data_IF_282333993274
#
_entry.id   IF_282333993274
#
_cell.length_a   1.000
_cell.length_b   1.000
_cell.length_c   1.000
_cell.angle_alpha   90.00
_cell.angle_beta   90.00
_cell.angle_gamma   90.00
#
_symmetry.space_group_name_H-M   'P 1'
#
loop_
_entity.id
_entity.type
_entity.pdbx_description
1 polymer ?
#
# COMPACT_ATOMS: atom_id res chain seq x y z
N UNK A 1 -4.38 0.47 -15.95
CA UNK A 1 -5.72 0.66 -16.59
C UNK A 1 -6.29 -0.32 -17.89
N UNK A 2 -5.28 -0.14 -18.71
CA UNK A 2 -5.33 -1.08 -20.16
C UNK A 2 -5.19 -2.55 -19.58
N UNK A 3 -4.58 -3.37 -18.76
CA UNK A 3 -4.62 -4.52 -18.27
C UNK A 3 -6.25 -5.08 -17.75
N UNK A 4 -6.74 -4.19 -16.57
CA UNK A 4 -7.88 -4.30 -16.11
C UNK A 4 -8.92 -3.98 -17.16
N UNK A 5 -9.26 -3.26 -17.87
CA UNK A 5 -10.27 -3.35 -19.29
C UNK A 5 -9.53 -4.69 -20.25
N UNK A 6 -8.48 -4.75 -20.62
CA UNK A 6 -8.28 -5.88 -21.26
C UNK A 6 -9.11 -7.30 -20.50
N UNK A 7 -8.89 -7.65 -19.47
CA UNK A 7 -9.34 -8.71 -18.38
C UNK A 7 -10.56 -8.72 -18.42
N UNK A 8 -11.20 -7.56 -18.13
CA UNK A 8 -13.18 -7.15 -18.45
C UNK A 8 -14.08 -7.33 -19.93
N UNK A 9 -12.98 -7.37 -20.87
CA UNK A 9 -13.17 -7.25 -22.16
C UNK A 9 -13.46 -8.90 -22.85
N UNK A 10 -12.53 -9.81 -22.25
CA UNK A 10 -12.17 -11.18 -22.76
C UNK A 10 -12.77 -12.33 -21.84
N UNK A 11 -13.57 -10.97 -20.62
CA UNK A 11 -14.11 -12.67 -19.31
C UNK A 11 -15.22 -11.79 -19.39
N UNK A 12 -16.35 -13.10 -19.37
CA UNK A 12 -17.63 -12.70 -18.42
C UNK A 12 -17.65 -12.81 -16.99
N UNK A 13 -18.45 -12.38 -16.64
CA UNK A 13 -18.43 -12.06 -14.92
C UNK A 13 -18.45 -13.57 -14.28
N UNK A 14 -18.98 -14.34 -15.01
CA UNK A 14 -18.97 -15.99 -14.54
C UNK A 14 -17.92 -16.51 -14.63
N UNK A 15 -16.84 -16.33 -15.56
CA UNK A 15 -16.13 -17.13 -15.67
C UNK A 15 -14.87 -16.03 -15.30
N UNK A 16 -14.67 -14.93 -14.60
CA UNK A 16 -14.08 -14.24 -13.73
C UNK A 16 -14.52 -13.01 -12.93
N UNK A 17 -13.81 -13.02 -11.76
CA UNK A 17 -14.94 -12.37 -10.92
C UNK A 17 -12.68 -11.46 -10.18
N UNK A 18 -12.99 -10.21 -9.93
CA UNK A 18 -11.91 -9.75 -9.87
C UNK A 18 -12.37 -8.70 -8.30
N UNK A 19 -11.35 -8.31 -7.57
CA UNK A 19 -11.03 -7.86 -6.25
C UNK A 19 -9.87 -6.26 -6.82
N UNK A 20 -10.35 -5.31 -6.36
CA UNK A 20 -9.20 -4.50 -6.60
C UNK A 20 -8.73 -4.01 -5.11
N UNK A 21 -7.81 -3.58 -5.07
CA UNK A 21 -7.14 -2.59 -3.93
C UNK A 21 -6.24 -1.83 -5.28
N UNK A 22 -6.45 -0.58 -4.95
CA UNK A 22 -6.04 0.49 -5.00
C UNK A 22 -5.33 1.34 -4.04
N UNK A 23 -4.42 0.94 -3.37
CA UNK A 23 -3.40 1.70 -2.67
C UNK A 23 -2.85 3.05 -2.95
N UNK A 24 -2.58 2.97 -4.40
CA UNK A 24 -2.03 4.43 -4.86
C UNK A 24 -3.09 5.45 -5.29
N UNK A 25 -4.88 5.02 -4.98
CA UNK A 25 -5.20 6.04 -5.34
C UNK A 25 -5.14 6.56 -6.94
N UNK A 26 -5.55 5.43 -7.73
CA UNK A 26 -5.04 5.41 -9.16
C UNK A 26 -6.40 6.20 -9.46
N UNK A 27 -7.34 6.09 -8.88
CA UNK A 27 -8.83 6.15 -9.40
C UNK A 27 -9.73 5.03 -10.13
N UNK A 28 -8.98 3.66 -8.98
CA UNK A 28 -9.73 3.01 -9.60
C UNK A 28 -11.43 2.42 -9.40
N UNK A 29 -11.75 3.59 -8.16
CA UNK A 29 -13.33 3.65 -8.16
C UNK A 29 -14.07 3.41 -9.64
N UNK A 30 -13.69 3.76 -10.51
CA UNK A 30 -14.24 3.71 -11.73
C UNK A 30 -14.82 1.93 -11.94
N UNK A 31 -14.28 1.15 -11.23
CA UNK A 31 -14.65 0.08 -11.59
C UNK A 31 -15.57 -0.79 -10.99
N UNK A 32 -16.51 -0.20 -9.51
CA UNK A 32 -17.00 -0.49 -8.45
C UNK A 32 -18.68 -0.51 -9.47
N UNK A 33 -19.24 0.06 -10.31
CA UNK A 33 -20.15 -0.90 -11.64
C UNK A 33 -20.21 -1.73 -12.10
N UNK A 34 -18.47 -2.34 -12.06
CA UNK A 34 -18.38 -3.61 -13.16
C UNK A 34 -18.55 -5.00 -12.57
N UNK A 35 -19.65 -5.93 -13.17
CA UNK A 35 -19.92 -7.01 -12.66
C UNK A 35 -19.08 -7.84 -12.26
N UNK A 36 -17.79 -7.69 -13.18
CA UNK A 36 -16.61 -8.62 -12.64
C UNK A 36 -16.04 -8.14 -11.16
N UNK A 37 -16.99 -7.37 -10.50
CA UNK A 37 -16.35 -6.68 -9.34
C UNK A 37 -16.79 -7.49 -8.37
N UNK A 38 -16.18 -8.23 -7.26
CA UNK A 38 -16.88 -9.23 -6.03
C UNK A 38 -17.23 -8.10 -4.70
N UNK A 39 -16.25 -6.96 -4.90
CA UNK A 39 -16.62 -5.93 -3.84
C UNK A 39 -15.87 -4.28 -4.32
N UNK A 40 -16.67 -3.98 -3.91
CA UNK A 40 -16.04 -2.37 -4.18
C UNK A 40 -14.60 -2.10 -3.98
N UNK A 41 -14.14 -1.40 -4.86
CA UNK A 41 -12.61 -0.83 -4.77
C UNK A 41 -11.91 -0.76 -3.42
N UNK A 42 -10.90 -1.17 -2.65
CA UNK A 42 -10.04 -1.43 -1.53
C UNK A 42 -9.17 0.12 -1.62
N UNK A 43 -9.46 0.81 -0.91
CA UNK A 43 -8.35 1.77 -0.92
C UNK A 43 -7.61 1.75 0.36
N UNK A 44 -7.68 0.59 1.35
CA UNK A 44 -7.50 0.90 2.96
C UNK A 44 -6.47 -0.89 3.02
N UNK A 45 -5.51 -0.29 3.53
CA UNK A 45 -3.90 -1.54 3.98
C UNK A 45 -5.03 -2.70 4.79
N UNK A 46 -5.58 -2.15 5.89
CA UNK A 46 -6.18 -2.93 6.25
C UNK A 46 -7.31 -3.99 6.07
N UNK A 47 -8.50 -2.92 4.85
CA UNK A 47 -9.08 -4.02 3.91
C UNK A 47 -8.48 -5.19 3.01
N UNK A 48 -7.47 -4.45 2.77
CA UNK A 48 -6.43 -5.11 1.60
C UNK A 48 -6.09 -6.69 2.21
N UNK A 49 -5.72 -6.65 3.66
CA UNK A 49 -5.32 -8.01 4.87
C UNK A 49 -6.55 -8.24 4.73
N UNK A 50 -7.76 -8.33 5.21
CA UNK A 50 -9.04 -8.78 5.22
C UNK A 50 -9.29 -9.26 3.55
N UNK A 51 -9.08 -8.75 2.86
CA UNK A 51 -9.41 -9.76 1.44
C UNK A 51 -8.32 -10.90 1.28
N UNK A 52 -7.23 -10.84 1.81
CA UNK A 52 -5.96 -11.76 1.70
C UNK A 52 -6.54 -12.83 2.85
N UNK A 53 -7.18 -12.36 3.78
CA UNK A 53 -7.43 -13.77 4.81
C UNK A 53 -9.07 -14.47 4.53
N UNK A 54 -9.65 -13.83 3.44
CA UNK A 54 -10.93 -14.05 2.84
C UNK A 54 -10.64 -14.85 1.65
N UNK A 55 -9.63 -14.32 0.85
CA UNK A 55 -9.32 -15.38 -0.40
C UNK A 55 -8.16 -16.79 0.11
N UNK A 56 -7.72 -17.00 1.33
CA UNK A 56 -6.93 -18.05 1.86
C UNK A 56 -8.36 -18.69 2.41
N UNK A 57 -9.48 -18.65 2.63
CA UNK A 57 -10.72 -18.99 3.37
C UNK A 57 -11.38 -19.83 1.93
N UNK A 58 -11.57 -18.77 0.90
CA UNK A 58 -12.16 -19.30 -0.04
C UNK A 58 -10.90 -20.34 -0.84
N UNK A 59 -9.52 -20.09 -1.11
CA UNK A 59 -9.11 -21.63 -1.54
C UNK A 59 -9.06 -22.83 -0.77
N UNK A 60 -9.27 -22.78 0.68
CA UNK A 60 -9.25 -23.80 1.58
C UNK A 60 -11.17 -24.49 1.46
N UNK A 61 -11.76 -23.34 1.12
CA UNK A 61 -13.32 -23.94 0.62
C UNK A 61 -13.28 -24.91 -0.99
N UNK A 62 -12.41 -24.25 -1.53
CA UNK A 62 -12.61 -24.98 -2.89
C UNK A 62 -11.60 -26.16 -3.36
N UNK A 63 -10.28 -26.33 -2.05
CA UNK A 63 -9.64 -27.07 -1.88
C UNK A 63 -10.51 -28.78 -1.66
N UNK A 64 -11.96 -28.36 -0.48
CA UNK A 64 -12.78 -29.28 0.17
C UNK A 64 -13.68 -29.73 -1.16
N UNK A 65 -14.29 -28.64 -2.03
CA UNK A 65 -15.01 -29.32 -2.92
C UNK A 65 -14.31 -30.43 -4.22
N UNK A 66 -12.69 -29.87 -4.59
CA UNK A 66 -11.78 -30.39 -5.55
C UNK A 66 -12.01 -31.70 -5.28
N UNK A 67 -11.43 -31.88 -3.67
CA UNK A 67 -11.25 -33.54 -3.14
C UNK A 67 -12.61 -34.02 -3.31
N UNK A 68 -13.88 -33.86 -2.79
CA UNK A 68 -15.08 -34.43 -2.96
C UNK A 68 -15.43 -34.76 -4.51
N UNK A 69 -14.96 -34.03 -5.76
CA UNK A 69 -15.31 -34.64 -7.01
C UNK A 69 -13.58 -34.99 -7.90
N UNK A 70 -12.74 -35.36 -6.85
CA UNK A 70 -11.51 -35.71 -7.31
C UNK A 70 -10.83 -35.01 -8.28
N UNK A 71 -11.04 -34.11 -8.53
CA UNK A 71 -10.64 -32.63 -9.38
C UNK A 71 -9.24 -32.24 -8.46
N UNK A 72 -8.55 -32.21 -9.68
CA UNK A 72 -6.94 -31.85 -9.11
C UNK A 72 -6.72 -29.50 -9.54
N UNK A 73 -7.61 -29.15 -10.20
CA UNK A 73 -8.16 -27.61 -10.57
C UNK A 73 -8.46 -27.26 -10.62
N UNK A 74 -9.29 -26.09 -10.79
CA UNK A 74 -11.06 -24.79 -10.95
C UNK A 74 -11.05 -25.88 -12.33
N UNK A 75 -10.04 -26.13 -13.16
CA UNK A 75 -10.57 -26.02 -14.88
C UNK A 75 -10.92 -27.86 -14.88
N UNK A 76 -10.55 -28.68 -14.25
CA UNK A 76 -11.20 -30.02 -13.94
C UNK A 76 -12.76 -29.96 -13.33
N UNK A 77 -12.58 -29.46 -12.16
CA UNK A 77 -13.30 -29.30 -11.41
C UNK A 77 -14.79 -28.46 -12.33
N UNK A 78 -14.44 -27.67 -12.85
CA UNK A 78 -15.52 -26.56 -14.21
C UNK A 78 -16.01 -27.76 -14.95
N UNK A 79 -15.26 -28.59 -15.53
CA UNK A 79 -15.31 -29.98 -16.25
C UNK A 79 -16.91 -30.36 -16.32
N UNK A 80 -16.55 -31.16 -15.08
CA UNK A 80 -17.41 -31.83 -14.07
C UNK A 80 -18.31 -31.63 -13.44
N UNK A 81 -18.68 -30.04 -12.87
CA UNK A 81 -19.18 -29.65 -11.91
C UNK A 81 -20.80 -29.24 -12.65
N UNK A 82 -22.22 -28.98 -12.19
CA UNK A 82 -22.92 -28.71 -12.65
C UNK A 82 -22.92 -26.87 -11.93
N UNK A 83 -22.24 -26.64 -10.92
CA UNK A 83 -21.94 -25.37 -10.86
C UNK A 83 -20.63 -25.05 -10.73
N UNK A 84 -20.38 -24.00 -12.02
CA UNK A 84 -18.60 -23.69 -12.36
C UNK A 84 -18.53 -22.40 -10.72
N UNK A 85 -17.24 -22.58 -10.85
CA UNK A 85 -16.97 -21.47 -9.90
C UNK A 85 -16.26 -20.87 -10.83
N UNK A 86 -15.96 -19.44 -10.54
CA UNK A 86 -15.42 -17.97 -11.43
C UNK A 86 -14.37 -18.60 -11.26
N UNK A 87 -12.96 -17.86 -11.75
CA UNK A 87 -11.39 -17.80 -11.25
C UNK A 87 -11.37 -16.40 -10.88
N UNK A 88 -10.68 -15.81 -9.89
CA UNK A 88 -10.29 -14.78 -8.92
C UNK A 88 -8.72 -14.15 -9.37
N UNK A 89 -9.09 -13.02 -9.67
CA UNK A 89 -8.00 -12.10 -10.19
C UNK A 89 -8.10 -11.01 -8.64
N UNK A 90 -6.87 -11.32 -7.97
CA UNK A 90 -6.57 -9.89 -6.74
C UNK A 90 -5.55 -9.05 -7.52
N UNK A 91 -5.79 -8.28 -7.85
CA UNK A 91 -5.09 -6.50 -8.09
C UNK A 91 -4.56 -6.01 -7.02
N UNK A 92 -3.09 -5.78 -6.42
CA UNK A 92 -2.69 -4.53 -5.63
C UNK A 92 -2.31 -3.90 -6.10
N UNK A 93 -2.71 -2.75 -6.39
CA UNK A 93 -2.14 -1.51 -7.04
C UNK A 93 -0.67 -0.94 -6.01
N UNK A 94 0.12 -1.43 -6.28
CA UNK A 94 1.22 -0.49 -5.70
C UNK A 94 1.58 -1.54 -4.20
N UNK A 95 2.21 -2.22 -4.33
CA UNK A 95 2.76 -3.39 -3.38
C UNK A 95 3.28 -2.69 -2.40
N UNK A 96 4.28 -1.94 -2.37
CA UNK A 96 4.62 -0.80 -1.48
C UNK A 96 4.23 -0.20 -0.46
N UNK A 97 3.42 -0.14 -0.46
CA UNK A 97 2.26 0.36 0.86
C UNK A 97 2.21 -1.36 1.96
N UNK A 98 2.58 -2.34 1.21
CA UNK A 98 2.22 -3.29 2.30
C UNK A 98 3.73 -4.20 2.76
N UNK A 99 4.70 -3.17 2.06
CA UNK A 99 6.19 -3.75 2.44
C UNK A 99 6.38 -4.41 3.74
N UNK A 100 5.85 -3.43 4.92
CA UNK A 100 6.04 -3.45 6.20
C UNK A 100 4.89 -4.22 6.65
N UNK A 101 4.38 -5.21 6.46
CA UNK A 101 3.32 -5.71 6.78
C UNK A 101 3.27 -6.95 6.64
N UNK A 102 4.51 -7.43 5.52
CA UNK A 102 4.31 -8.83 5.12
C UNK A 102 5.31 -9.54 5.85
N UNK A 103 5.83 -9.23 6.99
CA UNK A 103 6.85 -10.04 7.45
C UNK A 103 5.53 -10.86 8.87
N UNK A 104 4.30 -9.84 8.69
CA UNK A 104 3.38 -10.83 9.84
C UNK A 104 2.52 -11.96 9.17
N UNK A 105 2.16 -12.11 7.68
CA UNK A 105 1.38 -12.41 6.81
C UNK A 105 1.74 -13.38 6.49
N UNK A 106 1.70 -14.72 7.70
CA UNK A 106 1.49 -15.77 7.14
C UNK A 106 0.54 -16.40 6.32
N UNK A 107 -0.75 -15.54 6.20
CA UNK A 107 -1.78 -16.06 5.58
C UNK A 107 -1.37 -16.16 3.74
N UNK A 108 -0.87 -14.77 3.42
CA UNK A 108 -0.98 -14.46 2.25
C UNK A 108 0.43 -15.16 1.91
N UNK A 109 1.66 -15.93 2.26
CA UNK A 109 2.51 -16.56 2.05
C UNK A 109 2.26 -17.61 1.40
N UNK A 110 0.95 -18.40 2.74
CA UNK A 110 0.14 -19.53 2.64
C UNK A 110 -0.77 -19.26 1.07
N UNK A 111 -1.37 -18.59 1.02
CA UNK A 111 -2.03 -18.06 -0.12
C UNK A 111 -1.23 -18.48 -1.63
N UNK A 112 -0.42 -17.65 -1.36
CA UNK A 112 0.35 -17.41 -3.05
C UNK A 112 1.01 -19.21 -3.43
N UNK A 113 1.67 -20.18 -1.61
CA UNK A 113 1.85 -21.54 -2.26
C UNK A 113 1.15 -21.76 -3.15
N UNK A 114 -0.36 -21.90 -2.53
CA UNK A 114 -1.52 -23.00 -3.19
C UNK A 114 -2.42 -22.43 -4.01
N UNK A 115 -3.10 -20.86 -3.94
CA UNK A 115 -3.87 -20.29 -5.01
C UNK A 115 -4.03 -20.65 -6.29
N UNK A 116 -3.07 -21.00 -7.28
CA UNK A 116 -3.31 -21.06 -8.74
C UNK A 116 -4.06 -22.27 -8.68
N UNK A 117 -3.63 -23.36 -8.07
CA UNK A 117 -4.85 -24.24 -8.40
C UNK A 117 -6.45 -24.40 -8.27
N UNK A 118 -6.52 -23.65 -6.77
CA UNK A 118 -8.24 -23.07 -6.97
C UNK A 118 -8.19 -21.90 -7.77
N UNK A 119 -8.12 -21.48 -8.63
CA UNK A 119 -7.97 -20.55 -9.89
C UNK A 119 -7.91 -19.08 -8.79
N UNK A 120 -7.39 -19.03 -8.23
CA UNK A 120 -7.40 -17.66 -7.67
C UNK A 120 -5.73 -17.13 -8.01
N UNK A 121 -5.69 -16.59 -8.21
CA UNK A 121 -4.28 -14.89 -8.88
C UNK A 121 -4.07 -14.21 -8.12
N UNK A 122 -3.33 -13.91 -7.45
CA UNK A 122 -2.84 -12.53 -6.86
C UNK A 122 -2.02 -11.98 -7.67
N UNK A 123 -2.16 -10.76 -8.08
CA UNK A 123 -1.32 -10.07 -8.76
C UNK A 123 -0.77 -8.24 -8.24
N UNK A 124 0.83 -8.65 -7.81
CA UNK A 124 0.98 -7.03 -7.36
C UNK A 124 1.13 -6.44 -8.45
N UNK A 125 1.48 -4.86 -8.32
CA UNK A 125 1.60 -3.80 -9.20
C UNK A 125 2.90 -2.98 -8.13
N UNK A 126 3.57 -2.44 -8.81
CA UNK A 126 4.78 -1.85 -8.09
C UNK A 126 5.45 -0.46 -9.12
N UNK A 127 5.27 0.82 -8.64
CA UNK A 127 6.06 1.86 -9.49
C UNK A 127 7.28 1.60 -9.86
N UNK A 128 7.95 1.05 -8.30
CA UNK A 128 9.51 0.98 -7.55
C UNK A 128 9.83 -0.37 -8.05
N UNK A 129 11.35 -0.21 -7.93
CA UNK A 129 11.64 -1.46 -8.37
C UNK A 129 12.04 -2.00 -7.24
N UNK A 130 11.37 -3.59 -7.67
CA UNK A 130 11.22 -4.84 -6.65
C UNK A 130 12.35 -5.23 -5.72
N UNK A 131 13.46 -4.92 -6.32
CA UNK A 131 14.68 -5.00 -5.65
C UNK A 131 15.12 -4.13 -4.28
N UNK A 132 14.08 -2.97 -4.02
CA UNK A 132 14.40 -1.83 -3.21
C UNK A 132 13.60 -2.39 -2.07
N UNK A 133 12.55 -2.97 -2.22
CA UNK A 133 11.29 -3.49 -1.37
C UNK A 133 11.71 -4.40 -0.25
N UNK A 134 11.35 -4.00 0.75
CA UNK A 134 11.47 -5.19 1.93
C UNK A 134 10.02 -5.94 1.91
N UNK A 135 10.27 -7.22 1.07
CA UNK A 135 9.33 -8.08 1.35
C UNK A 135 9.56 -9.46 1.86
N UNK A 136 10.69 -9.26 2.34
CA UNK A 136 11.05 -10.57 2.94
C UNK A 136 10.96 -11.84 2.39
N UNK A 137 9.83 -12.87 2.86
CA UNK A 137 9.97 -14.26 2.48
C UNK A 137 9.18 -14.15 1.20
N UNK A 138 8.33 -13.12 0.69
CA UNK A 138 7.32 -13.15 -0.20
C UNK A 138 8.59 -12.37 -1.42
N UNK A 139 9.22 -11.98 -1.35
CA UNK A 139 9.67 -11.55 -2.79
C UNK A 139 10.34 -12.67 -3.55
N UNK A 140 10.49 -13.61 -2.91
CA UNK A 140 10.82 -14.94 -3.72
C UNK A 140 10.02 -15.49 -5.19
N UNK A 141 8.56 -15.75 -3.86
CA UNK A 141 6.93 -16.10 -4.56
C UNK A 141 6.86 -14.87 -5.75
N UNK A 142 7.08 -14.06 -5.12
CA UNK A 142 6.15 -12.53 -6.51
C UNK A 142 7.18 -13.00 -7.89
N UNK A 143 8.65 -13.36 -7.54
CA UNK A 143 9.72 -13.17 -8.95
C UNK A 143 9.07 -14.38 -9.32
N UNK A 144 8.82 -15.59 -8.85
CA UNK A 144 8.47 -16.68 -9.50
C UNK A 144 6.99 -16.01 -10.51
N UNK A 145 6.38 -15.44 -9.78
CA UNK A 145 4.73 -15.10 -10.68
C UNK A 145 4.96 -14.22 -11.52
N UNK A 146 6.04 -13.39 -11.60
CA UNK A 146 6.40 -12.39 -12.66
C UNK A 146 6.59 -12.82 -14.04
N UNK A 147 7.95 -14.02 -13.55
CA UNK A 147 8.57 -15.08 -14.82
C UNK A 147 7.74 -16.15 -15.46
N UNK A 148 6.45 -15.87 -15.21
CA UNK A 148 5.36 -17.11 -15.37
C UNK A 148 3.93 -15.88 -16.16
N UNK A 149 3.95 -14.53 -16.05
CA UNK A 149 2.88 -14.29 -16.54
C UNK A 149 3.34 -13.65 -18.63
N UNK A 150 2.81 -14.15 -19.78
CA UNK A 150 3.07 -14.47 -20.78
C UNK A 150 2.74 -12.68 -21.22
N UNK A 151 2.42 -11.87 -20.45
CA UNK A 151 2.58 -9.92 -20.55
C UNK A 151 3.91 -9.21 -20.44
N UNK A 152 4.14 -8.88 -22.01
CA UNK A 152 5.31 -7.60 -21.66
C UNK A 152 4.22 -6.45 -21.83
N UNK A 153 4.44 -6.10 -20.31
CA UNK A 153 4.03 -4.58 -20.06
C UNK A 153 4.91 -3.41 -20.33
N UNK A 154 4.62 -3.19 -21.91
CA UNK A 154 5.07 -1.72 -22.09
C UNK A 154 4.17 -1.21 -21.32
N UNK A 155 4.60 -0.69 -20.31
CA UNK A 155 3.99 0.47 -19.32
C UNK A 155 4.83 1.70 -19.52
N UNK A 156 4.75 2.58 -20.34
CA UNK A 156 5.53 3.66 -20.06
C UNK A 156 5.10 4.98 -18.95
N UNK A 157 5.87 4.80 -17.99
CA UNK A 157 5.38 5.41 -16.95
C UNK A 157 5.29 6.48 -16.86
N UNK A 158 4.79 7.58 -18.02
CA UNK A 158 4.83 8.88 -18.02
C UNK A 158 3.40 9.29 -18.07
N UNK A 159 2.42 9.15 -17.54
CA UNK A 159 1.05 9.61 -17.23
C UNK A 159 0.89 9.73 -15.85
N UNK A 160 0.54 8.97 -14.71
CA UNK A 160 0.63 8.61 -13.33
C UNK A 160 1.23 10.02 -12.83
N UNK A 161 2.17 10.45 -12.50
CA UNK A 161 2.99 11.01 -11.86
C UNK A 161 2.31 12.65 -10.98
N UNK A 162 1.50 13.03 -12.10
CA UNK A 162 1.29 14.73 -12.07
C UNK A 162 0.08 14.74 -10.62
N UNK A 163 -1.03 14.21 -11.03
CA UNK A 163 -2.47 13.92 -10.50
C UNK A 163 -2.55 13.69 -9.05
N UNK A 164 -0.89 12.68 -8.83
CA UNK A 164 -1.29 11.84 -7.55
C UNK A 164 -0.23 13.25 -6.56
N UNK A 165 0.25 13.61 -7.19
CA UNK A 165 1.49 14.61 -6.11
C UNK A 165 1.04 15.94 -5.91
N UNK A 166 -0.46 16.13 -6.00
CA UNK A 166 -1.22 17.22 -6.05
C UNK A 166 -2.08 17.09 -5.25
N UNK A 167 -2.69 15.98 -4.73
CA UNK A 167 -3.92 15.45 -3.76
C UNK A 167 -3.73 15.20 -2.49
N UNK A 168 -2.23 15.43 -1.95
CA UNK A 168 -2.32 15.01 -0.89
C UNK A 168 -3.24 15.32 0.39
N UNK A 169 -4.18 16.29 0.07
CA UNK A 169 -5.01 16.59 1.35
C UNK A 169 -6.16 16.10 1.27
N UNK A 170 -6.41 15.07 0.32
CA UNK A 170 -7.31 13.96 0.81
C UNK A 170 -7.01 12.80 1.52
N UNK A 171 -5.88 12.78 1.49
CA UNK A 171 -5.46 11.15 2.02
C UNK A 171 -5.56 11.06 3.58
N UNK A 172 -6.04 9.85 3.69
CA UNK A 172 -5.94 9.66 5.43
C UNK A 172 -4.61 9.39 6.58
N UNK A 173 -4.64 9.49 7.26
CA UNK A 173 -3.86 9.88 7.82
C UNK A 173 -2.14 9.07 7.56
N UNK A 174 -2.88 7.10 7.97
CA UNK A 174 -1.76 6.17 7.26
C UNK A 174 -0.82 6.40 5.56
N UNK A 175 -2.18 6.72 4.84
CA UNK A 175 -1.50 7.42 3.35
C UNK A 175 -0.58 8.31 3.40
N UNK A 176 -0.82 9.21 4.29
CA UNK A 176 0.10 10.75 4.41
C UNK A 176 1.47 10.10 4.72
N UNK A 177 1.72 9.55 5.87
CA UNK A 177 2.34 8.71 6.55
C UNK A 177 3.68 8.33 5.41
N UNK A 178 2.73 7.27 4.53
CA UNK A 178 3.23 6.53 3.73
C UNK A 178 4.19 7.14 2.62
N UNK A 179 3.09 8.08 1.70
CA UNK A 179 3.53 9.48 1.41
C UNK A 179 4.63 10.11 1.46
N UNK A 180 5.09 10.58 2.99
CA UNK A 180 5.78 11.47 3.43
C UNK A 180 7.11 10.13 3.17
N UNK A 181 6.90 8.85 3.74
CA UNK A 181 8.27 8.13 3.61
C UNK A 181 8.60 7.91 2.62
N UNK A 182 8.02 7.77 1.05
CA UNK A 182 8.59 8.19 -0.02
C UNK A 182 9.10 8.99 -0.45
N UNK A 183 8.35 10.51 -0.26
CA UNK A 183 9.02 11.88 -0.53
C UNK A 183 10.48 12.13 -0.14
N UNK A 184 10.60 11.25 1.09
CA UNK A 184 12.08 11.78 2.18
C UNK A 184 12.67 10.77 1.74
N UNK A 185 12.31 9.39 1.06
CA UNK A 185 13.19 8.60 0.28
C UNK A 185 14.09 9.25 -0.93
N UNK A 186 13.17 10.08 -1.20
CA UNK A 186 13.70 10.48 -2.88
C UNK A 186 14.98 11.47 -2.41
N UNK A 187 14.24 12.34 -1.55
CA UNK A 187 15.13 13.10 -1.11
C UNK A 187 16.62 13.09 -0.27
N UNK A 188 16.50 11.55 -0.52
CA UNK A 188 18.34 11.42 -0.01
C UNK A 188 18.34 10.73 2.01
N UNK A 189 17.20 10.92 2.43
CA UNK A 189 16.53 10.09 3.12
C UNK A 189 16.88 8.65 3.72
N UNK A 190 17.90 8.51 4.02
CA UNK A 190 18.09 6.66 4.44
C UNK A 190 17.20 5.63 5.95
N UNK A 191 17.04 4.73 5.78
CA UNK A 191 16.77 3.48 7.03
C UNK A 191 15.47 4.37 7.32
N UNK A 192 14.68 4.57 6.66
CA UNK A 192 12.95 5.16 6.86
C UNK A 192 12.19 4.11 7.41
N UNK A 193 11.92 3.64 8.42
CA UNK A 193 11.14 2.81 9.30
C UNK A 193 9.60 3.76 9.99
N UNK A 194 8.73 2.70 9.38
CA UNK A 194 7.15 3.55 10.31
C UNK A 194 7.11 3.03 11.17
N UNK A 195 7.10 3.65 12.51
CA UNK A 195 6.68 3.18 14.17
C UNK A 195 5.50 2.25 14.29
N UNK A 196 4.68 1.95 14.78
CA UNK A 196 3.64 1.12 15.10
C UNK A 196 2.28 1.81 15.46
N UNK A 197 1.69 1.43 14.73
CA UNK A 197 0.23 2.72 14.24
C UNK A 197 -0.79 3.01 15.66
N UNK A 198 -0.12 2.27 16.72
CA UNK A 198 -0.65 2.23 18.42
C UNK A 198 0.51 2.33 19.26
N UNK A 199 0.31 3.32 20.41
CA UNK A 199 1.57 3.73 21.00
C UNK A 199 2.75 3.71 20.10
N UNK A 200 2.75 4.46 19.28
CA UNK A 200 4.05 5.45 18.57
C UNK A 200 4.62 6.29 19.22
N UNK A 201 4.43 6.78 20.73
CA UNK A 201 5.17 7.70 21.49
C UNK A 201 5.18 9.13 20.40
N UNK A 202 4.42 9.55 19.64
CA UNK A 202 4.09 10.74 18.58
C UNK A 202 5.35 10.86 17.62
N UNK A 203 5.91 9.57 17.09
CA UNK A 203 6.73 9.01 15.63
C UNK A 203 6.14 8.61 15.06
N UNK A 204 5.87 9.04 13.93
CA UNK A 204 5.07 7.96 12.56
C UNK A 204 6.36 7.72 11.80
N UNK A 205 7.31 8.31 11.62
CA UNK A 205 8.56 7.91 10.75
C UNK A 205 9.67 8.10 11.33
N UNK A 206 10.71 7.05 11.70
CA UNK A 206 12.40 7.14 11.64
C UNK A 206 12.53 7.24 10.36
N UNK A 207 14.08 8.53 10.31
CA UNK A 207 14.66 8.23 8.99
C UNK A 207 16.56 8.90 9.78
N UNK A 208 17.14 8.97 8.70
CA UNK A 208 18.45 9.46 8.49
C UNK A 208 18.66 9.70 7.37
N UNK A 209 19.06 11.01 7.94
CA UNK A 209 20.36 11.35 6.59
C UNK A 209 21.54 12.03 7.12
N UNK A 210 22.49 12.17 6.48
CA UNK A 210 23.29 13.07 6.60
C UNK A 210 24.18 12.60 7.63
N UNK A 211 24.26 11.50 8.58
CA UNK A 211 24.59 10.90 9.85
C UNK A 211 23.29 11.62 10.90
N UNK A 212 22.05 12.54 10.82
CA UNK A 212 21.34 12.79 11.75
C UNK A 212 20.46 11.64 12.20
N UNK A 213 19.60 11.22 13.10
CA UNK A 213 18.58 10.46 13.18
C UNK A 213 17.32 11.36 13.29
N UNK A 214 16.59 10.74 12.24
CA UNK A 214 15.11 12.20 12.48
C UNK A 214 14.05 11.34 13.09
N UNK A 215 13.58 11.44 14.09
CA UNK A 215 11.86 11.59 14.72
C UNK A 215 10.57 12.36 13.65
N UNK A 216 9.81 12.21 12.98
CA UNK A 216 9.07 12.58 12.32
C UNK A 216 7.54 12.25 12.41
N UNK A 217 7.04 13.27 12.78
CA UNK A 217 5.73 12.75 12.87
C UNK A 217 4.53 13.83 12.03
N UNK A 218 4.19 12.62 11.20
CA UNK A 218 3.27 13.15 10.22
C UNK A 218 1.68 13.97 10.36
N UNK A 219 1.36 15.12 10.41
CA UNK A 219 -0.28 15.28 10.42
C UNK A 219 -0.96 15.94 9.03
N UNK A 220 -1.69 14.78 8.61
CA UNK A 220 -2.53 15.04 7.00
C UNK A 220 -4.22 15.80 8.06
N UNK A 221 -4.29 17.03 8.24
CA UNK A 221 -5.51 17.39 8.62
C UNK A 221 -6.00 18.56 7.46
N UNK A 222 -7.38 18.68 7.77
CA UNK A 222 -7.78 19.87 7.16
C UNK A 222 -7.67 21.39 7.53
N UNK A 223 -7.35 21.10 8.46
CA UNK A 223 -6.95 22.88 9.46
C UNK A 223 -5.48 22.71 9.71
N UNK A 224 -5.41 24.58 10.08
CA UNK A 224 -3.23 24.30 10.24
C UNK A 224 -3.49 23.42 11.88
N UNK A 225 -2.09 23.08 11.70
CA UNK A 225 -1.59 22.11 13.38
C UNK A 225 -1.61 23.13 13.95
N UNK A 226 -2.05 22.86 15.43
CA UNK A 226 -1.57 23.22 16.53
C UNK A 226 -0.41 22.19 17.24
N UNK A 227 -0.16 23.01 18.60
CA UNK A 227 0.43 22.65 20.19
C UNK A 227 1.39 21.20 19.75
N UNK A 228 -0.38 20.43 19.91
CA UNK A 228 -0.68 18.82 20.17
C UNK A 228 0.71 17.86 19.72
N UNK A 229 0.92 18.40 18.09
CA UNK A 229 1.52 17.52 17.51
C UNK A 229 3.05 18.00 17.88
N UNK A 230 3.68 19.46 18.01
CA UNK A 230 4.95 19.74 18.43
C UNK A 230 5.60 18.87 20.07
N UNK A 231 4.30 18.87 20.36
CA UNK A 231 4.39 17.92 22.01
C UNK A 231 4.38 16.46 21.99
N UNK A 232 3.90 15.98 21.06
CA UNK A 232 4.13 14.80 20.56
C UNK A 232 5.50 14.39 19.80
N UNK A 233 5.45 14.76 18.85
CA UNK A 233 6.77 14.55 17.93
C UNK A 233 8.41 15.08 19.12
N UNK A 234 8.38 16.09 19.87
CA UNK A 234 8.87 16.52 21.09
C UNK A 234 9.36 15.40 22.22
N UNK A 235 8.26 14.61 22.62
CA UNK A 235 8.53 13.61 23.64
C UNK A 235 9.03 12.46 22.25
N UNK A 236 8.37 12.02 21.68
CA UNK A 236 9.03 10.83 20.98
C UNK A 236 10.49 10.80 20.72
N UNK A 237 10.73 12.21 20.09
CA UNK A 237 12.29 12.36 19.80
C UNK A 237 12.72 11.76 20.99
N UNK A 238 12.58 11.85 22.32
CA UNK A 238 13.59 11.39 23.17
C UNK A 238 13.57 9.94 23.51
N UNK A 239 12.30 9.49 23.32
CA UNK A 239 11.87 8.03 23.45
C UNK A 239 12.82 7.13 22.12
N UNK A 240 12.73 7.73 21.02
CA UNK A 240 13.45 6.66 19.89
C UNK A 240 14.75 7.71 19.90
N UNK A 241 15.47 8.29 20.43
CA UNK A 241 16.82 8.41 20.55
C UNK A 241 17.07 9.30 19.44
N UNK A 242 16.13 9.95 18.83
CA UNK A 242 16.63 10.93 17.62
C UNK A 242 17.40 12.17 18.31
N UNK A 243 17.84 12.60 16.64
CA UNK A 243 18.47 13.84 16.88
C UNK A 243 17.98 15.19 16.83
N UNK A 244 16.93 15.07 15.73
CA UNK A 244 15.84 15.94 15.20
C UNK A 244 14.68 15.25 15.60
N UNK A 245 14.04 16.14 15.86
CA UNK A 245 12.39 16.08 15.85
C UNK A 245 11.69 16.97 14.65
N UNK A 246 10.74 16.25 13.92
CA UNK A 246 9.85 16.91 12.85
C UNK A 246 8.59 16.32 13.16
N UNK A 247 7.80 17.87 12.55
CA UNK A 247 6.44 17.88 12.29
C UNK A 247 6.35 17.76 11.33
N UNK A 248 5.65 17.34 9.79
CA UNK A 248 5.27 17.40 8.72
C UNK A 248 3.94 17.42 8.57
N UNK A 249 3.38 18.33 7.65
CA UNK A 249 1.86 18.18 7.42
C UNK A 249 1.99 18.80 6.43
N UNK A 250 0.52 18.99 5.43
CA UNK A 250 0.11 19.23 4.63
C UNK A 250 -0.55 20.81 4.79
N UNK A 251 -0.90 21.21 5.91
CA UNK A 251 -1.36 22.19 6.26
C UNK A 251 0.19 23.68 6.92
N UNK A 252 -0.73 24.38 7.60
CA UNK A 252 0.37 25.52 7.92
C UNK A 252 0.55 25.14 9.37
N UNK A 253 1.21 25.53 10.34
CA UNK A 253 1.20 26.21 11.81
C UNK A 253 0.36 26.97 12.40
N UNK A 254 -0.74 26.84 13.44
CA UNK A 254 -0.65 28.17 14.23
C UNK A 254 0.61 28.82 14.86
N UNK A 255 -0.11 30.15 15.46
CA UNK A 255 1.43 30.77 15.62
C UNK A 255 1.84 30.17 17.09
N UNK A 256 0.92 29.92 17.99
CA UNK A 256 0.99 29.02 19.27
C UNK A 256 2.53 27.59 18.75
N UNK A 257 1.73 26.94 18.22
CA UNK A 257 2.73 25.77 17.31
C UNK A 257 4.00 26.39 17.24
N UNK A 258 3.83 27.40 16.21
CA UNK A 258 5.39 27.87 16.26
C UNK A 258 5.95 28.41 17.21
N UNK A 259 5.95 29.02 17.89
CA UNK A 259 6.36 29.76 19.24
C UNK A 259 6.89 28.60 20.13
N UNK A 260 5.89 27.41 20.78
CA UNK A 260 6.03 26.21 20.95
C UNK A 260 7.10 25.44 20.49
N UNK A 261 7.10 25.03 18.70
CA UNK A 261 8.77 24.53 17.97
C UNK A 261 9.77 24.72 18.22
N UNK A 262 9.72 26.17 18.49
CA UNK A 262 10.81 27.57 18.73
C UNK A 262 11.78 26.80 19.69
N UNK A 263 10.91 26.66 21.25
CA UNK A 263 11.66 26.71 22.29
C UNK A 263 11.90 24.65 22.54
N UNK A 264 11.56 24.05 22.14
CA UNK A 264 11.85 22.75 22.10
C UNK A 264 12.22 22.14 21.06
N UNK A 265 12.90 22.97 19.69
CA UNK A 265 13.56 22.63 19.29
C UNK A 265 13.06 22.12 17.98
N UNK A 266 11.79 21.38 17.55
CA UNK A 266 11.26 21.17 16.18
C UNK A 266 11.08 21.66 15.48
N UNK A 267 11.53 20.78 14.46
CA UNK A 267 11.30 21.36 13.19
C UNK A 267 10.46 21.19 12.32
N UNK A 268 9.41 22.21 11.78
CA UNK A 268 8.01 22.18 11.33
C UNK A 268 8.01 22.41 9.79
N UNK A 269 7.58 21.64 9.25
CA UNK A 269 8.18 21.18 7.66
C UNK A 269 6.15 21.37 7.37
N UNK A 270 5.79 22.40 6.99
CA UNK A 270 4.64 22.68 6.71
C UNK A 270 4.13 22.45 5.09
N UNK A 271 3.45 23.04 4.43
CA UNK A 271 2.85 22.66 3.05
C UNK A 271 3.79 23.30 1.93
N UNK A 272 4.33 24.31 2.55
CA UNK A 272 5.54 24.71 1.51
C UNK A 272 6.65 24.08 1.68
N UNK A 273 7.50 23.69 2.99
CA UNK A 273 8.03 22.41 2.60
C UNK A 273 8.36 21.33 2.25
N UNK A 274 6.61 20.86 1.95
CA UNK A 274 5.78 19.66 1.24
C UNK A 274 6.39 19.97 0.43
N UNK A 275 5.49 21.14 -0.31
CA UNK A 275 5.60 20.82 -1.67
C UNK A 275 7.11 20.88 -2.56
N UNK A 276 8.16 21.46 -1.74
CA UNK A 276 9.13 21.80 -2.01
C UNK A 276 9.90 20.29 -2.30
N UNK A 277 9.98 19.32 -1.25
CA UNK A 277 10.22 18.19 -0.93
C UNK A 277 9.36 17.43 -2.22
N UNK A 278 8.79 17.67 -2.25
CA UNK A 278 8.14 17.00 -3.33
C UNK A 278 8.43 17.26 -5.20
N UNK A 279 9.01 18.66 -5.36
CA UNK A 279 9.41 19.26 -6.48
C UNK A 279 11.15 18.30 -6.55
N UNK A 280 11.93 18.14 -5.40
CA UNK A 280 13.30 18.06 -4.96
C UNK A 280 13.06 16.53 -5.47
N UNK A 281 11.96 15.81 -5.49
CA UNK A 281 11.81 14.09 -5.24
C UNK A 281 11.44 13.50 -6.60
N UNK A 282 11.14 14.90 -8.26
CA UNK A 282 11.31 14.22 -9.28
C UNK A 282 12.80 14.12 -9.74
#
# INVERSE_FOLDING_TARGET
MSFINKLLKENSPEDLSIILSDLSLSGYEIYNDVPNLLIPVISNIDKTFYAIDWLLSEAKSRTTLFLKQNARNIDIYNQYSSKKLSKIVYIVDEIFYLQNSFEKSDSLISLLLNCNRMGIYILFFSKFNLKNLSLGKIKDLITIYNEKLPFETNFSPQVANEKYINNFDAMEGIEFEFFCQNILQKNGFRNLKTTKGSGDQGIDLLAEKDGIQYGIQCKCYSSDVGNKAVQEAFAGKTFYGCHVAVVLTNRHFTKSAVELAQVNKVLLWDREKLNALIKSAK
#
